data_IF_951134129478
#
_entry.id   IF_951134129478
#
_cell.length_a   1.000
_cell.length_b   1.000
_cell.length_c   1.000
_cell.angle_alpha   90.00
_cell.angle_beta   90.00
_cell.angle_gamma   90.00
#
_symmetry.space_group_name_H-M   'P 1'
#
loop_
_entity.id
_entity.type
_entity.pdbx_description
1 polymer ?
#
# COMPACT_ATOMS: atom_id res chain seq x y z
N UNK A 1 6.59 -9.28 5.85
CA UNK A 1 7.38 -8.98 6.77
C UNK A 1 8.21 -8.16 7.24
N UNK A 2 8.58 -7.74 8.43
CA UNK A 2 8.96 -5.94 8.58
C UNK A 2 10.04 -5.35 7.72
N UNK A 3 10.68 -6.07 6.98
CA UNK A 3 11.63 -5.72 6.02
C UNK A 3 10.92 -5.07 4.76
N UNK A 4 9.90 -6.03 4.34
CA UNK A 4 9.18 -6.27 3.03
C UNK A 4 8.23 -4.92 3.11
N UNK A 5 7.80 -4.68 4.74
CA UNK A 5 6.72 -3.87 4.84
C UNK A 5 7.50 -2.48 4.70
N UNK A 6 8.71 -2.38 5.17
CA UNK A 6 9.20 -1.06 5.07
C UNK A 6 9.85 -0.94 3.36
N UNK A 7 10.29 -1.85 2.41
CA UNK A 7 10.71 -1.83 1.20
C UNK A 7 8.90 -1.42 0.43
N UNK A 8 8.20 -1.91 0.86
CA UNK A 8 6.72 -1.15 0.58
C UNK A 8 6.51 -0.18 0.60
N UNK A 9 6.64 0.55 1.65
CA UNK A 9 6.43 1.57 2.44
C UNK A 9 7.25 3.05 1.14
N UNK A 10 8.14 2.45 1.27
CA UNK A 10 9.51 3.23 -0.09
C UNK A 10 8.81 3.31 -1.09
N UNK A 11 8.58 2.24 -1.84
CA UNK A 11 7.72 2.07 -3.28
C UNK A 11 6.38 3.09 -3.03
N UNK A 12 6.07 3.22 -1.75
CA UNK A 12 4.85 3.80 -2.25
C UNK A 12 5.26 5.35 -2.33
N UNK A 13 5.99 6.36 -1.56
CA UNK A 13 6.44 7.24 -1.50
C UNK A 13 7.22 7.53 -2.84
N UNK A 14 7.40 6.76 -3.35
CA UNK A 14 8.39 6.94 -5.24
C UNK A 14 6.95 6.55 -5.98
N UNK A 15 5.95 5.89 -5.86
CA UNK A 15 4.87 5.65 -6.64
C UNK A 15 3.68 7.45 -6.44
N UNK A 16 4.26 8.14 -5.29
CA UNK A 16 3.03 8.85 -4.97
C UNK A 16 3.91 10.06 -5.77
N UNK A 17 5.40 10.09 -5.44
CA UNK A 17 6.02 11.21 -6.36
C UNK A 17 6.03 11.26 -7.81
N UNK A 18 6.28 10.21 -8.45
CA UNK A 18 6.02 9.60 -9.52
C UNK A 18 4.59 9.92 -10.37
N UNK A 19 3.27 9.82 -9.58
CA UNK A 19 2.20 10.45 -9.46
C UNK A 19 1.88 11.70 -10.23
N UNK A 20 2.35 12.54 -8.71
CA UNK A 20 2.58 13.90 -9.26
C UNK A 20 3.55 14.64 -10.44
N UNK A 21 4.52 14.44 -10.66
CA UNK A 21 5.18 14.07 -11.87
C UNK A 21 4.28 14.26 -12.90
N UNK A 22 3.85 13.48 -13.20
CA UNK A 22 2.46 12.90 -14.31
C UNK A 22 1.11 14.12 -14.21
N UNK A 23 0.64 14.59 -13.39
CA UNK A 23 -0.30 15.31 -12.76
C UNK A 23 0.10 16.66 -13.60
N UNK A 24 1.67 16.77 -12.99
CA UNK A 24 2.27 18.24 -13.13
C UNK A 24 2.32 18.62 -14.69
N UNK A 25 2.53 17.10 -15.29
CA UNK A 25 2.94 16.99 -16.78
C UNK A 25 1.71 17.02 -17.82
N UNK A 26 0.82 16.63 -17.28
CA UNK A 26 -0.65 16.33 -18.10
C UNK A 26 -0.97 17.47 -18.77
N UNK A 27 -0.94 18.98 -18.41
CA UNK A 27 -1.14 19.81 -19.43
C UNK A 27 -0.51 19.74 -20.30
N UNK A 28 0.53 19.81 -20.50
CA UNK A 28 2.02 19.34 -21.77
C UNK A 28 1.89 18.40 -22.72
N UNK A 29 1.85 17.53 -21.85
CA UNK A 29 2.21 16.39 -22.47
C UNK A 29 0.95 15.24 -22.50
N UNK A 30 -0.32 16.23 -22.77
CA UNK A 30 -1.64 15.60 -22.94
C UNK A 30 -2.04 13.97 -22.47
N UNK A 31 -2.29 13.26 -24.10
CA UNK A 31 -3.62 12.11 -23.03
C UNK A 31 -2.21 10.80 -22.85
N UNK A 32 -0.62 11.00 -23.35
CA UNK A 32 0.17 9.96 -22.49
C UNK A 32 -0.14 10.09 -21.14
N UNK A 33 0.41 11.62 -20.28
CA UNK A 33 0.46 11.83 -18.82
C UNK A 33 -0.46 11.27 -18.00
N UNK A 34 -2.05 11.82 -18.76
CA UNK A 34 -2.90 11.44 -18.01
C UNK A 34 -3.27 9.67 -17.90
N UNK A 35 -2.72 8.88 -18.66
CA UNK A 35 -2.74 7.24 -18.67
C UNK A 35 -1.51 6.72 -17.84
N UNK A 36 -0.65 7.51 -18.04
CA UNK A 36 0.73 7.05 -16.79
C UNK A 36 -0.19 7.80 -15.67
N UNK A 37 -0.68 8.96 -15.22
CA UNK A 37 -0.97 9.39 -13.80
C UNK A 37 -2.41 8.45 -13.27
N UNK A 38 -3.17 7.42 -14.08
CA UNK A 38 -4.40 6.82 -13.99
C UNK A 38 -3.52 5.66 -13.38
N UNK A 39 -2.44 5.50 -13.91
CA UNK A 39 -1.80 3.70 -13.56
C UNK A 39 -1.18 4.20 -12.55
N UNK A 40 -0.46 5.14 -12.39
CA UNK A 40 0.06 5.11 -10.62
C UNK A 40 -0.93 4.96 -9.78
N UNK A 41 -1.70 5.92 -10.08
CA UNK A 41 -2.90 6.00 -9.06
C UNK A 41 -3.32 4.43 -8.39
N UNK A 42 -3.09 3.48 -9.49
CA UNK A 42 -3.69 2.20 -9.37
C UNK A 42 -2.85 1.55 -8.33
N UNK A 43 -1.36 1.75 -8.79
CA UNK A 43 0.03 1.57 -7.84
C UNK A 43 -0.46 1.70 -6.57
N UNK A 44 -0.57 3.20 -6.15
CA UNK A 44 -0.59 3.97 -5.00
C UNK A 44 -1.60 3.75 -4.31
N UNK A 45 -2.79 2.99 -4.93
CA UNK A 45 -4.00 2.89 -3.76
C UNK A 45 -3.55 1.59 -3.29
N UNK A 46 -3.32 0.49 -3.85
CA UNK A 46 -2.78 -1.00 -3.45
C UNK A 46 -1.69 -1.10 -2.62
N UNK A 47 -0.23 -0.11 -2.77
CA UNK A 47 0.17 0.02 -1.21
C UNK A 47 -0.36 1.10 -0.40
N UNK A 48 -1.31 1.70 -0.88
CA UNK A 48 -2.47 2.32 0.56
C UNK A 48 -2.76 1.13 1.23
N UNK A 49 -3.59 0.10 0.67
CA UNK A 49 -4.51 -0.71 1.31
C UNK A 49 -3.53 -1.63 2.35
N UNK A 50 -2.00 -1.69 1.90
CA UNK A 50 -0.93 -2.53 2.69
C UNK A 50 -0.33 -1.91 3.37
N UNK A 51 -0.27 -0.79 3.70
CA UNK A 51 0.58 -0.07 4.75
C UNK A 51 -0.66 0.42 5.92
N UNK A 52 -2.14 0.31 5.09
CA UNK A 52 -3.31 0.44 6.53
C UNK A 52 -3.69 -0.61 6.84
N UNK A 53 -3.10 -1.95 6.68
CA UNK A 53 -3.23 -3.34 7.44
C UNK A 53 -1.39 -3.60 8.14
N UNK A 54 -0.77 -2.53 7.31
CA UNK A 54 0.06 -2.73 8.34
C UNK A 54 -0.12 -1.70 10.40
N UNK A 55 -0.66 -0.45 9.67
CA UNK A 55 -0.83 0.82 11.22
C UNK A 55 -1.79 0.01 11.60
N UNK A 56 -3.18 -0.87 10.97
CA UNK A 56 -3.84 -1.69 11.79
C UNK A 56 -3.42 -2.86 12.96
N UNK A 57 -2.56 -3.24 12.34
CA UNK A 57 -2.00 -4.55 13.05
C UNK A 57 -1.26 -4.24 14.33
N UNK A 58 -0.28 -2.73 14.06
CA UNK A 58 0.31 -2.37 15.37
C UNK A 58 -0.36 -1.55 16.31
N UNK A 59 -1.78 -1.04 15.56
CA UNK A 59 -2.97 -1.13 16.55
C UNK A 59 -3.70 -1.57 17.16
N UNK A 60 -3.70 -3.08 17.27
CA UNK A 60 -4.48 -4.57 17.22
C UNK A 60 -3.14 -4.89 18.75
N UNK A 61 -2.61 -4.98 18.41
CA UNK A 61 -1.04 -5.34 19.46
C UNK A 61 -0.84 -4.13 20.59
N UNK A 62 -1.30 -3.01 20.66
CA UNK A 62 -1.29 -2.13 21.35
C UNK A 62 -2.74 -2.49 21.96
N UNK A 63 -3.67 -2.33 21.79
CA UNK A 63 -5.08 -2.90 22.59
C UNK A 63 -5.37 -4.12 22.63
N UNK A 64 -4.68 -5.36 22.33
CA UNK A 64 -4.55 -6.64 23.02
C UNK A 64 -3.58 -6.52 24.25
N UNK A 65 -2.14 -5.63 24.26
CA UNK A 65 -1.58 -5.70 25.24
C UNK A 65 -2.16 -4.46 26.72
N UNK A 66 -3.06 -3.63 26.50
CA UNK A 66 -3.86 -3.09 27.19
C UNK A 66 -5.31 -3.81 27.82
N UNK A 67 -5.85 -4.70 26.79
CA UNK A 67 -6.25 -5.89 27.32
C UNK A 67 -5.74 -7.11 28.41
N UNK A 68 -4.57 -7.09 27.69
CA UNK A 68 -4.18 -8.07 28.39
C UNK A 68 -4.18 -8.04 30.46
N UNK A 69 -3.62 -6.33 30.36
CA UNK A 69 -3.00 -5.53 31.71
C UNK A 69 -4.19 -5.80 32.84
N UNK A 70 -5.48 -5.57 31.47
CA UNK A 70 -6.81 -5.51 32.50
C UNK A 70 -7.29 -6.83 32.76
N UNK A 71 -6.79 -7.99 32.56
CA UNK A 71 -7.15 -9.20 32.59
C UNK A 71 -8.07 -9.98 31.67
N UNK A 72 -8.59 -9.12 30.69
CA UNK A 72 -9.77 -9.73 29.43
C UNK A 72 -9.03 -10.75 28.52
N UNK A 73 -10.04 -11.12 27.74
CA UNK A 73 -9.75 -11.87 26.08
C UNK A 73 -9.33 -11.31 25.17
N UNK A 74 -8.16 -11.68 24.30
CA UNK A 74 -7.08 -11.28 23.66
C UNK A 74 -7.70 -11.84 22.31
N UNK A 75 -7.97 -12.97 22.60
CA UNK A 75 -8.57 -13.86 21.03
C UNK A 75 -8.64 -12.53 19.93
N UNK A 76 -9.84 -12.25 20.42
CA UNK A 76 -10.54 -11.05 19.10
C UNK A 76 -9.71 -10.17 18.45
N UNK A 77 -8.65 -9.39 19.09
CA UNK A 77 -7.62 -8.71 18.47
C UNK A 77 -6.63 -9.42 17.52
N UNK A 78 -5.97 -11.15 17.95
CA UNK A 78 -5.22 -12.06 17.82
C UNK A 78 -6.29 -12.32 15.95
N UNK A 79 -7.28 -12.78 16.16
CA UNK A 79 -7.99 -12.84 14.94
C UNK A 79 -7.94 -11.96 14.04
N UNK A 80 -8.28 -10.74 14.76
CA UNK A 80 -8.40 -9.34 13.51
C UNK A 80 -6.90 -9.06 13.00
N UNK A 81 -5.84 -9.46 13.67
CA UNK A 81 -4.87 -9.45 13.27
C UNK A 81 -3.94 -10.68 12.38
N UNK A 82 -4.27 -11.77 12.15
CA UNK A 82 -4.29 -12.15 10.95
C UNK A 82 -5.06 -12.10 9.75
N UNK A 83 -6.37 -11.51 10.11
CA UNK A 83 -6.91 -11.37 8.87
C UNK A 83 -6.92 -9.76 8.24
N UNK A 84 -5.79 -9.13 9.03
CA UNK A 84 -5.24 -7.96 8.40
C UNK A 84 -3.59 -8.33 7.69
N UNK A 85 -3.41 -9.54 8.29
CA UNK A 85 -2.15 -9.86 7.47
C UNK A 85 -2.74 -10.91 6.35
N UNK A 86 -3.42 -11.16 6.00
CA UNK A 86 -4.08 -11.53 5.00
C UNK A 86 -4.54 -10.82 3.59
N UNK A 87 -5.27 -9.41 4.49
CA UNK A 87 -5.49 -8.56 3.94
C UNK A 87 -4.19 -8.01 2.76
N UNK A 88 -3.01 -8.27 3.90
CA UNK A 88 -1.95 -7.43 3.20
C UNK A 88 -0.91 -7.90 2.38
N UNK A 89 -1.10 -9.67 2.36
CA UNK A 89 -0.27 -10.30 1.40
C UNK A 89 -1.21 -10.56 -0.17
N UNK A 90 -2.85 -10.40 -0.18
CA UNK A 90 -3.58 -10.28 -0.97
C UNK A 90 -2.90 -9.16 -1.53
N UNK A 91 -3.15 -7.96 -1.04
CA UNK A 91 -2.06 -6.84 -1.70
C UNK A 91 -1.11 -7.30 -2.45
N UNK A 92 -0.12 -7.60 -1.58
CA UNK A 92 1.13 -8.06 -2.28
C UNK A 92 1.09 -9.00 -3.73
N UNK A 93 0.34 -10.02 -3.45
CA UNK A 93 0.35 -10.45 -4.56
C UNK A 93 -0.27 -10.09 -5.54
N UNK A 94 -1.34 -8.75 -5.95
CA UNK A 94 -1.57 -7.95 -6.97
C UNK A 94 -0.95 -7.09 -7.43
N UNK A 95 -0.08 -6.62 -6.61
CA UNK A 95 1.37 -5.63 -6.71
C UNK A 95 2.24 -5.82 -8.16
N UNK A 96 2.72 -6.99 -8.36
CA UNK A 96 3.54 -6.84 -9.62
C UNK A 96 2.26 -7.13 -10.94
N UNK A 97 1.65 -7.51 -10.87
CA UNK A 97 0.73 -7.14 -12.05
C UNK A 97 0.31 -5.78 -12.29
N UNK A 98 0.02 -5.25 -11.25
CA UNK A 98 -0.26 -3.59 -11.76
C UNK A 98 0.88 -2.91 -11.69
N UNK A 99 2.27 -2.92 -11.06
CA UNK A 99 3.32 -2.32 -11.35
C UNK A 99 3.71 -2.63 -12.60
N UNK A 100 3.51 -3.98 -13.16
CA UNK A 100 3.81 -3.73 -14.64
C UNK A 100 3.08 -3.24 -15.62
N UNK A 101 1.67 -2.86 -15.33
CA UNK A 101 0.63 -2.51 -15.99
C UNK A 101 1.00 -0.94 -15.98
N UNK A 102 1.44 -0.13 -14.99
CA UNK A 102 2.06 0.88 -14.71
C UNK A 102 2.86 1.18 -15.39
N UNK A 103 3.87 0.51 -15.59
CA UNK A 103 5.79 0.84 -16.30
C UNK A 103 5.50 0.61 -17.37
N UNK A 104 4.23 -0.09 -18.12
CA UNK A 104 4.19 0.04 -19.44
C UNK A 104 3.78 1.43 -20.36
N UNK A 105 3.22 2.05 -19.25
CA UNK A 105 2.64 3.29 -19.59
C UNK A 105 3.41 4.62 -19.40
N UNK A 106 4.90 4.28 -18.96
CA UNK A 106 5.73 5.07 -18.41
C UNK A 106 6.68 5.34 -20.05
N UNK A 107 6.91 6.62 -20.13
CA UNK A 107 7.72 7.10 -21.47
C UNK A 107 9.32 6.19 -21.26
N UNK A 108 9.86 5.27 -21.67
CA UNK A 108 11.29 4.83 -21.74
C UNK A 108 11.68 6.33 -22.03
N UNK A 109 13.24 6.65 -21.10
CA UNK A 109 13.98 7.42 -21.06
C UNK A 109 14.83 7.32 -21.97
#
# INVERSE_FOLDING_TARGET
GEERDRALHEARKAAKRARYAAESAAPVLGKPAKKQQKALKKVQKLLGEHQDSVVAREALLRIAAETRADGGDTFPFGAAYQLERHRAAEVEARLPRTWRKARRRMPVG
#
